data_IF_267811440982
#
_entry.id   IF_267811440982
#
_cell.length_a   1.000
_cell.length_b   1.000
_cell.length_c   1.000
_cell.angle_alpha   90.00
_cell.angle_beta   90.00
_cell.angle_gamma   90.00
#
_symmetry.space_group_name_H-M   'P 1'
#
loop_
_entity.id
_entity.type
_entity.pdbx_description
1 polymer ?
#
# COMPACT_ATOMS: atom_id res chain seq x y z
N UNK A 1 38.52 -35.93 13.04
CA UNK A 1 37.48 -36.13 12.53
C UNK A 1 35.93 -35.85 12.83
N UNK A 2 35.80 -35.74 13.74
CA UNK A 2 34.47 -35.16 15.20
C UNK A 2 34.11 -33.96 14.43
N UNK A 3 35.11 -33.26 14.42
CA UNK A 3 34.73 -31.89 13.93
C UNK A 3 33.99 -31.63 12.54
N UNK A 4 34.51 -32.16 11.82
CA UNK A 4 34.11 -32.49 10.02
C UNK A 4 32.93 -32.91 10.07
N UNK A 5 32.53 -34.22 11.01
CA UNK A 5 30.92 -34.56 10.96
C UNK A 5 29.95 -33.62 11.66
N UNK A 6 30.57 -32.43 12.68
CA UNK A 6 29.32 -31.75 13.53
C UNK A 6 29.25 -30.73 12.33
N UNK A 7 30.24 -30.03 11.75
CA UNK A 7 29.85 -29.32 10.66
C UNK A 7 29.04 -29.40 9.34
N UNK A 8 29.17 -30.59 9.08
CA UNK A 8 27.92 -31.03 8.37
C UNK A 8 26.57 -31.77 9.02
N UNK A 9 26.26 -32.28 10.07
CA UNK A 9 25.65 -31.85 10.60
C UNK A 9 24.78 -30.84 11.02
N UNK A 10 25.66 -30.01 11.30
CA UNK A 10 24.57 -28.33 11.27
C UNK A 10 24.03 -28.17 10.03
N UNK A 11 24.90 -28.06 9.09
CA UNK A 11 24.71 -27.97 7.53
C UNK A 11 23.49 -28.78 6.93
N UNK A 12 23.14 -29.57 7.54
CA UNK A 12 22.19 -30.59 7.46
C UNK A 12 20.42 -30.26 7.77
N UNK A 13 20.62 -29.18 8.72
CA UNK A 13 19.43 -28.94 9.80
C UNK A 13 19.38 -27.68 9.06
N UNK A 14 20.21 -26.61 8.49
CA UNK A 14 20.13 -25.49 7.35
C UNK A 14 18.90 -25.80 6.25
N UNK A 15 19.60 -27.20 5.99
CA UNK A 15 18.38 -27.75 4.72
C UNK A 15 17.25 -27.60 4.63
N UNK A 16 16.45 -28.57 6.25
CA UNK A 16 15.73 -28.93 7.04
C UNK A 16 14.69 -27.59 7.17
N UNK A 17 14.92 -26.04 7.32
CA UNK A 17 14.31 -25.11 7.37
C UNK A 17 13.31 -25.56 6.10
N UNK A 18 11.96 -25.62 6.19
CA UNK A 18 10.89 -25.86 5.41
C UNK A 18 10.36 -24.05 5.73
N UNK A 19 10.57 -23.38 4.77
CA UNK A 19 9.83 -22.04 4.62
C UNK A 19 8.60 -22.34 5.08
N UNK A 20 7.55 -21.57 5.56
CA UNK A 20 6.25 -21.78 6.25
C UNK A 20 5.57 -21.37 4.46
N UNK A 21 5.53 -22.11 3.70
CA UNK A 21 4.72 -22.12 2.24
C UNK A 21 3.40 -23.05 3.06
N UNK A 22 2.62 -21.63 3.71
CA UNK A 22 1.04 -22.62 3.87
C UNK A 22 0.55 -22.76 2.40
N UNK A 23 0.72 -23.85 2.25
CA UNK A 23 -0.39 -25.17 0.86
C UNK A 23 -1.47 -25.30 1.22
N UNK A 24 -2.16 -24.00 1.08
CA UNK A 24 -3.39 -23.88 1.03
C UNK A 24 -4.10 -22.22 0.38
N UNK A 25 -4.00 -21.76 -0.68
CA UNK A 25 -4.51 -21.16 -1.49
C UNK A 25 -3.85 -20.87 -2.87
N UNK A 26 -3.26 -21.95 -3.89
CA UNK A 26 -3.50 -21.81 -5.34
C UNK A 26 -4.74 -21.86 -6.48
N UNK A 27 -5.57 -20.61 -5.54
CA UNK A 27 -6.62 -19.98 -6.27
C UNK A 27 -6.44 -18.56 -6.64
N UNK A 28 -5.42 -18.39 -7.77
CA UNK A 28 -5.27 -17.16 -8.66
C UNK A 28 -6.72 -16.36 -8.56
N UNK A 29 -7.61 -16.31 -7.02
CA UNK A 29 -8.71 -15.83 -7.19
C UNK A 29 -8.66 -14.30 -7.51
N UNK A 30 -9.70 -13.84 -7.89
CA UNK A 30 -9.88 -12.19 -8.47
C UNK A 30 -9.41 -11.52 -7.00
N UNK A 31 -8.68 -10.64 -7.26
CA UNK A 31 -7.81 -9.97 -6.09
C UNK A 31 -8.51 -9.07 -5.41
N UNK A 32 -8.63 -9.21 -4.21
CA UNK A 32 -9.41 -9.12 -3.07
C UNK A 32 -9.47 -6.89 -3.20
N UNK A 33 -10.73 -6.48 -2.85
CA UNK A 33 -10.96 -5.27 -2.29
C UNK A 33 -9.88 -4.69 -2.46
N UNK A 34 -8.83 -5.02 -1.25
CA UNK A 34 -7.67 -4.49 -1.30
C UNK A 34 -6.52 -3.98 -2.12
N UNK A 35 -6.46 -5.26 -2.39
CA UNK A 35 -5.24 -4.95 -3.66
C UNK A 35 -6.03 -4.05 -5.14
N UNK A 36 -7.37 -4.38 -5.41
CA UNK A 36 -8.14 -3.99 -6.43
C UNK A 36 -7.96 -1.97 -6.26
N UNK A 37 -8.47 -1.32 -4.84
CA UNK A 37 -8.40 -0.14 -4.34
C UNK A 37 -6.81 0.23 -4.59
N UNK A 38 -5.76 -0.79 -4.22
CA UNK A 38 -4.59 0.04 -3.98
C UNK A 38 -3.78 0.69 -5.54
N UNK A 39 -4.21 -0.51 -6.39
CA UNK A 39 -3.59 0.04 -7.57
C UNK A 39 -4.52 0.70 -8.49
N UNK A 40 -6.31 0.59 -7.99
CA UNK A 40 -7.14 1.24 -9.18
C UNK A 40 -6.50 3.13 -9.52
N UNK A 41 -6.55 2.86 -10.92
CA UNK A 41 -6.38 4.12 -11.89
C UNK A 41 -7.05 5.09 -11.97
N UNK A 42 -7.37 6.56 -11.40
CA UNK A 42 -8.28 7.43 -11.84
C UNK A 42 -7.90 8.71 -12.61
N UNK A 43 -8.30 8.24 -13.71
CA UNK A 43 -7.77 9.27 -14.84
C UNK A 43 -8.39 10.77 -14.73
N UNK A 44 -9.22 10.89 -14.04
CA UNK A 44 -9.78 12.32 -13.88
C UNK A 44 -9.22 13.08 -12.66
N UNK A 45 -8.52 12.34 -12.08
CA UNK A 45 -7.39 12.87 -11.05
C UNK A 45 -5.42 12.79 -11.95
N UNK A 46 -5.67 13.30 -12.66
CA UNK A 46 -4.36 13.58 -13.74
C UNK A 46 -3.83 15.08 -13.43
N UNK A 47 -4.18 15.83 -12.83
CA UNK A 47 -3.84 17.57 -12.53
C UNK A 47 -2.59 17.35 -11.65
N UNK A 48 -1.65 18.22 -12.19
CA UNK A 48 -0.22 18.26 -11.55
C UNK A 48 0.59 17.41 -12.34
N UNK A 49 0.28 16.52 -13.29
CA UNK A 49 1.37 15.83 -13.97
C UNK A 49 1.87 16.40 -14.84
N UNK A 50 1.91 18.08 -15.08
CA UNK A 50 2.79 18.52 -16.18
C UNK A 50 4.23 18.80 -15.23
N UNK A 51 4.51 18.52 -13.87
CA UNK A 51 5.34 18.17 -13.13
C UNK A 51 6.70 17.25 -14.10
N UNK A 52 5.72 16.75 -14.93
CA UNK A 52 6.56 15.57 -15.30
C UNK A 52 7.46 15.51 -16.99
N UNK A 53 7.07 16.91 -17.31
CA UNK A 53 7.07 17.35 -18.15
C UNK A 53 8.81 18.07 -18.18
N UNK A 54 9.00 18.32 -16.99
CA UNK A 54 10.92 18.83 -16.48
C UNK A 54 11.46 17.18 -16.73
N UNK A 55 11.15 16.70 -16.20
CA UNK A 55 11.57 14.88 -15.48
C UNK A 55 10.84 14.09 -16.38
N UNK A 56 11.67 14.04 -18.15
CA UNK A 56 11.47 13.02 -19.19
C UNK A 56 11.65 11.67 -18.87
N UNK A 57 12.26 11.17 -18.01
CA UNK A 57 12.75 9.46 -17.36
C UNK A 57 11.23 9.25 -16.10
N UNK A 58 10.16 10.00 -16.28
CA UNK A 58 8.99 9.82 -15.25
C UNK A 58 7.95 9.83 -16.30
N UNK A 59 8.11 10.57 -17.30
CA UNK A 59 7.27 10.37 -18.46
C UNK A 59 6.60 9.71 -19.05
N UNK A 60 7.06 8.30 -18.70
CA UNK A 60 6.67 6.69 -19.24
C UNK A 60 5.18 6.53 -19.25
N UNK A 61 4.79 5.77 -20.36
CA UNK A 61 3.17 4.99 -19.86
C UNK A 61 3.72 4.43 -18.42
N UNK A 62 4.85 4.45 -17.60
CA UNK A 62 3.84 3.26 -16.60
C UNK A 62 4.16 4.00 -15.51
N UNK A 63 4.78 4.91 -15.25
CA UNK A 63 4.30 5.71 -13.86
C UNK A 63 2.94 6.39 -13.92
N UNK A 64 1.96 5.46 -13.62
CA UNK A 64 0.37 6.25 -13.74
C UNK A 64 0.40 6.92 -12.08
N UNK A 65 0.48 8.58 -12.60
CA UNK A 65 0.53 9.13 -11.70
C UNK A 65 -1.12 9.29 -10.47
N UNK A 66 -1.63 8.26 -10.93
CA UNK A 66 -3.14 8.28 -10.40
C UNK A 66 -3.40 6.74 -9.90
N UNK A 67 -2.98 6.52 -9.13
CA UNK A 67 -3.02 5.07 -8.09
C UNK A 67 -2.12 5.24 -7.09
N UNK A 68 -2.94 5.07 -5.46
CA UNK A 68 -2.24 4.95 -4.13
C UNK A 68 -0.88 4.17 -4.81
N UNK A 69 -0.66 3.28 -4.88
CA UNK A 69 0.55 2.45 -4.79
C UNK A 69 1.89 3.62 -6.00
N UNK A 70 1.36 4.05 -6.56
CA UNK A 70 2.15 4.47 -7.79
C UNK A 70 2.61 6.37 -7.37
N UNK A 71 1.81 6.85 -6.84
CA UNK A 71 1.94 8.07 -5.76
C UNK A 71 2.43 7.71 -4.39
N UNK A 72 2.60 6.74 -3.37
CA UNK A 72 3.43 6.15 -2.67
C UNK A 72 4.85 6.45 -3.12
N UNK A 73 5.25 5.80 -4.14
CA UNK A 73 6.39 5.19 -4.51
C UNK A 73 6.93 6.93 -5.67
N UNK A 74 6.31 7.82 -5.82
CA UNK A 74 6.64 9.22 -6.24
C UNK A 74 7.06 9.70 -5.25
N UNK A 75 5.94 9.78 -3.78
CA UNK A 75 6.98 10.09 -2.31
C UNK A 75 8.21 10.19 -1.99
N UNK A 76 8.69 8.92 -2.59
CA UNK A 76 10.53 8.55 -2.43
C UNK A 76 11.60 9.82 -3.40
N UNK A 77 11.00 10.71 -4.46
CA UNK A 77 11.89 11.27 -4.86
C UNK A 77 12.31 12.46 -3.73
N UNK A 78 13.61 12.60 -4.40
CA UNK A 78 14.17 14.02 -3.61
C UNK A 78 13.82 15.05 -4.16
N UNK A 79 13.43 15.94 -5.50
CA UNK A 79 12.86 16.42 -6.24
C UNK A 79 11.45 17.13 -5.14
N UNK A 80 11.33 18.27 -5.21
CA UNK A 80 10.07 18.55 -4.28
C UNK A 80 8.68 18.70 -4.90
N UNK A 81 9.07 19.15 -6.15
CA UNK A 81 7.85 19.05 -6.92
C UNK A 81 7.22 17.51 -6.92
N UNK A 82 7.64 16.96 -7.55
CA UNK A 82 7.63 15.49 -7.97
C UNK A 82 7.04 14.79 -6.43
N UNK A 83 7.38 15.51 -5.28
CA UNK A 83 7.21 15.10 -3.97
C UNK A 83 5.34 15.79 -3.47
N UNK A 84 5.32 16.94 -3.71
CA UNK A 84 4.48 17.49 -3.46
C UNK A 84 3.52 17.34 -4.23
N UNK A 85 3.52 17.02 -5.83
CA UNK A 85 2.79 16.58 -6.77
C UNK A 85 2.01 15.24 -6.09
N UNK A 86 2.67 14.15 -5.65
CA UNK A 86 2.42 12.97 -5.23
C UNK A 86 1.26 12.80 -4.11
N UNK A 87 2.05 14.38 -2.90
CA UNK A 87 1.46 14.07 -1.88
C UNK A 87 -0.29 14.79 -1.86
N UNK A 88 -0.42 15.64 -3.21
CA UNK A 88 -1.54 16.58 -3.57
C UNK A 88 -2.07 15.61 -3.78
N UNK A 89 -1.85 14.32 -4.65
CA UNK A 89 -2.55 13.11 -5.69
C UNK A 89 -2.98 12.38 -4.75
N UNK A 90 -2.24 12.08 -3.59
CA UNK A 90 -2.46 10.85 -2.18
C UNK A 90 -3.87 11.74 -1.84
N UNK A 91 -4.08 12.72 -1.38
CA UNK A 91 -4.83 12.98 -0.83
C UNK A 91 -6.37 13.34 -2.13
N UNK A 92 -5.96 13.89 -3.37
CA UNK A 92 -7.09 13.61 -4.11
C UNK A 92 -7.68 12.36 -3.95
N UNK A 93 -6.53 11.24 -4.13
CA UNK A 93 -7.31 9.93 -4.46
C UNK A 93 -8.01 9.32 -2.64
N UNK A 94 -7.66 9.88 -2.12
CA UNK A 94 -8.63 9.42 -0.37
C UNK A 94 -9.67 9.90 -0.38
N UNK A 95 -9.75 11.32 -0.95
CA UNK A 95 -10.89 12.33 -1.15
C UNK A 95 -12.05 11.22 -2.35
N UNK A 96 -11.40 11.48 -3.35
CA UNK A 96 -12.32 10.33 -4.52
C UNK A 96 -13.20 9.24 -3.78
N UNK A 97 -11.76 8.35 -3.16
CA UNK A 97 -12.00 6.89 -2.40
C UNK A 97 -13.15 7.02 -2.09
N UNK A 98 -13.35 8.04 -0.60
CA UNK A 98 -14.30 8.53 0.31
C UNK A 98 -15.76 8.53 -0.27
N UNK A 99 -15.44 9.68 -1.40
CA UNK A 99 -16.87 9.94 -1.65
C UNK A 99 -17.27 8.99 -2.56
N UNK A 100 -16.66 7.85 -3.20
CA UNK A 100 -17.34 6.61 -3.92
C UNK A 100 -17.93 6.18 -2.82
N UNK A 101 -17.89 6.07 -1.41
CA UNK A 101 -18.30 4.68 -0.38
C UNK A 101 -17.33 3.80 0.39
N UNK A 102 -16.01 3.67 -0.51
CA UNK A 102 -14.56 2.98 -0.08
C UNK A 102 -13.87 3.70 0.69
N UNK A 103 -13.90 4.05 1.24
CA UNK A 103 -12.41 5.43 2.20
C UNK A 103 -11.77 3.92 2.63
N UNK A 104 -10.40 4.27 2.63
CA UNK A 104 -9.01 3.21 2.62
C UNK A 104 -8.29 3.93 3.65
N UNK A 105 -7.80 2.79 3.96
CA UNK A 105 -7.05 2.95 5.54
C UNK A 105 -5.78 2.22 5.42
N UNK A 106 -4.47 2.96 5.28
CA UNK A 106 -3.39 2.10 4.90
C UNK A 106 -2.42 1.67 6.66
N UNK A 107 -2.22 0.55 6.67
CA UNK A 107 -1.55 -0.41 7.83
C UNK A 107 -0.50 -1.13 7.51
N UNK A 108 0.72 -1.16 8.29
CA UNK A 108 1.52 -1.89 8.31
C UNK A 108 2.03 -2.56 9.62
N UNK A 109 3.30 -3.35 9.57
CA UNK A 109 3.97 -4.25 10.43
C UNK A 109 2.99 -5.55 10.48
N UNK A 110 3.69 -6.36 11.40
CA UNK A 110 3.62 -7.76 11.44
C UNK A 110 2.34 -8.11 11.76
N UNK A 111 1.63 -9.30 10.94
CA UNK A 111 0.08 -9.48 10.73
C UNK A 111 -0.57 -8.38 9.91
N UNK A 112 -0.38 -7.08 9.50
CA UNK A 112 -0.89 -6.35 9.19
C UNK A 112 -2.06 -7.00 7.86
N UNK A 113 -1.53 -7.52 7.32
CA UNK A 113 -2.23 -8.27 5.82
C UNK A 113 -3.31 -9.18 6.40
N UNK A 114 -3.39 -9.91 7.65
CA UNK A 114 -4.36 -11.04 8.40
C UNK A 114 -5.12 -9.81 8.74
N UNK A 115 -4.64 -8.42 9.31
CA UNK A 115 -5.06 -7.82 10.24
C UNK A 115 -6.48 -7.20 9.41
N UNK A 116 -5.76 -6.65 7.78
CA UNK A 116 -6.73 -5.75 6.54
C UNK A 116 -7.29 -6.93 6.36
N UNK A 117 -7.40 -8.51 5.68
CA UNK A 117 -8.25 -9.35 5.30
C UNK A 117 -9.59 -10.11 6.60
N UNK A 118 -9.13 -9.74 8.35
CA UNK A 118 -10.17 -9.72 8.88
C UNK A 118 -10.83 -8.49 9.42
N UNK A 119 -10.52 -7.45 9.03
CA UNK A 119 -11.08 -6.19 9.13
C UNK A 119 -12.00 -5.99 7.51
N UNK A 120 -11.55 -6.37 6.70
CA UNK A 120 -12.32 -6.25 5.25
C UNK A 120 -13.52 -7.17 5.43
N UNK A 121 -14.05 -8.55 5.90
CA UNK A 121 -14.49 -9.14 5.90
C UNK A 121 -16.14 -8.60 6.35
N UNK A 122 -16.65 -7.95 6.85
CA UNK A 122 -17.36 -6.73 7.82
C UNK A 122 -16.95 -5.34 7.08
N UNK A 123 -17.74 -4.73 6.21
CA UNK A 123 -17.43 -3.44 5.61
C UNK A 123 -18.09 -2.28 6.44
N UNK A 124 -19.58 -3.11 6.89
CA UNK A 124 -20.71 -2.27 7.83
C UNK A 124 -20.35 -2.04 8.81
N UNK A 125 -19.00 -2.01 9.82
CA UNK A 125 -19.20 -1.62 10.86
C UNK A 125 -18.16 -0.35 11.06
N UNK A 126 -17.38 0.05 10.30
CA UNK A 126 -16.53 0.93 10.35
C UNK A 126 -16.39 1.55 9.30
N UNK A 127 -17.71 2.64 9.28
CA UNK A 127 -18.08 3.80 8.11
C UNK A 127 -17.27 3.02 6.57
N UNK A 128 -17.89 1.69 6.16
CA UNK A 128 -17.36 1.62 4.97
C UNK A 128 -15.97 1.50 4.84
N UNK A 129 -14.66 1.68 5.55
CA UNK A 129 -13.32 1.37 5.54
C UNK A 129 -12.96 0.15 5.10
N UNK A 130 -12.64 0.49 3.97
CA UNK A 130 -11.16 -0.42 3.49
C UNK A 130 -9.42 -0.49 3.85
N UNK A 131 -9.51 -1.67 4.50
CA UNK A 131 -8.25 -1.70 5.34
C UNK A 131 -7.34 -2.12 4.24
N UNK A 132 -5.66 -1.58 3.77
CA UNK A 132 -5.11 -2.15 2.94
C UNK A 132 -3.35 -2.11 3.78
N UNK A 133 -3.11 -3.53 3.44
CA UNK A 133 -1.44 -3.43 3.95
C UNK A 133 -0.81 -3.22 3.05
N UNK A 134 -0.07 -2.14 3.26
CA UNK A 134 1.12 -1.67 2.44
C UNK A 134 3.02 -2.43 2.78
N UNK A 135 2.69 -3.40 3.74
CA UNK A 135 3.92 -3.94 3.81
C UNK A 135 3.72 -4.41 5.63
N UNK A 136 4.55 -5.77 5.45
CA UNK A 136 5.06 -6.20 6.86
C UNK A 136 5.37 -6.48 7.54
N UNK A 137 6.82 -5.75 8.03
CA UNK A 137 7.41 -5.50 8.59
C UNK A 137 8.21 -3.62 9.11
N UNK A 138 9.16 -3.48 8.15
CA UNK A 138 9.54 -2.10 8.24
C UNK A 138 9.15 -1.43 7.06
N UNK A 139 8.32 -0.32 6.40
CA UNK A 139 8.70 -0.12 4.99
C UNK A 139 9.55 1.85 5.80
N UNK A 140 10.15 2.05 4.19
CA UNK A 140 11.10 3.16 4.08
C UNK A 140 10.04 4.36 4.44
N UNK A 141 10.81 5.66 5.13
CA UNK A 141 10.24 6.54 5.40
C UNK A 141 9.02 7.36 4.17
N UNK A 142 9.23 7.02 3.04
CA UNK A 142 8.34 7.51 2.52
C UNK A 142 7.05 6.86 2.13
N UNK A 143 7.01 5.57 2.22
CA UNK A 143 5.51 4.51 2.21
C UNK A 143 4.70 5.02 3.69
N UNK A 144 5.60 5.16 4.55
CA UNK A 144 4.83 5.85 5.96
C UNK A 144 4.23 6.92 5.90
N UNK A 145 5.30 8.19 5.22
CA UNK A 145 4.64 9.53 5.07
C UNK A 145 3.75 9.55 4.17
N UNK A 146 3.59 8.85 3.15
CA UNK A 146 2.64 8.71 1.95
C UNK A 146 1.16 7.92 2.48
N UNK A 147 1.13 7.03 3.86
CA UNK A 147 0.54 6.35 3.86
C UNK A 147 -0.22 6.80 5.42
N UNK A 148 0.33 8.02 5.48
CA UNK A 148 -0.30 9.23 7.03
C UNK A 148 -0.97 10.05 6.28
N UNK A 149 -0.37 10.36 5.14
CA UNK A 149 -1.05 11.62 4.01
C UNK A 149 -2.90 11.06 3.71
N UNK A 150 -2.85 9.97 3.91
CA UNK A 150 -3.75 9.23 3.05
C UNK A 150 -5.01 8.89 4.24
N UNK A 151 -4.58 8.53 5.55
CA UNK A 151 -4.98 7.99 6.37
C UNK A 151 -5.55 9.25 7.12
N UNK A 152 -4.68 10.25 7.48
CA UNK A 152 -5.18 11.56 7.66
C UNK A 152 -6.37 12.35 6.57
N UNK A 153 -6.49 12.46 5.69
CA UNK A 153 -7.19 12.70 5.23
C UNK A 153 -8.34 11.73 5.12
N UNK A 154 -8.85 10.49 4.92
CA UNK A 154 -9.41 9.76 4.93
C UNK A 154 -10.24 9.89 6.43
N UNK A 155 -9.79 10.28 7.59
CA UNK A 155 -10.18 10.14 8.92
C UNK A 155 -10.27 11.67 9.28
N UNK A 156 -10.11 12.66 7.93
CA UNK A 156 -10.30 14.47 8.15
C UNK A 156 -12.36 14.25 7.68
N UNK A 157 -12.06 13.40 6.59
CA UNK A 157 -13.25 13.36 5.62
C UNK A 157 -14.88 12.58 6.61
N UNK A 158 -14.03 11.40 7.59
CA UNK A 158 -15.15 10.74 8.26
C UNK A 158 -15.90 11.83 9.21
N UNK A 159 -14.65 12.11 10.14
CA UNK A 159 -15.04 12.99 11.53
C UNK A 159 -15.73 14.05 11.29
N UNK A 160 -15.54 15.40 9.55
CA UNK A 160 -16.64 15.57 9.21
C UNK A 160 -18.04 15.37 9.06
N UNK A 161 -18.26 14.32 8.90
CA UNK A 161 -19.34 13.72 8.90
C UNK A 161 -20.27 13.53 9.47
N UNK A 162 -19.56 13.04 10.96
CA UNK A 162 -19.65 12.34 12.22
C UNK A 162 -20.35 13.89 12.86
N UNK A 163 -19.45 15.10 12.43
CA UNK A 163 -19.89 16.31 12.90
C UNK A 163 -21.47 17.09 12.55
N UNK A 164 -21.61 16.43 11.63
CA UNK A 164 -23.25 17.45 11.43
C UNK A 164 -24.31 16.45 11.35
#
# INVERSE_FOLDING_TARGET
MAHKLAFILFFCFCFHAKSQNNDNSNVVGNPSVSEQLFVKYFPNLNQGSEVFEKYPALKSETIKFCSLLECMLLNAYKENDIKLAAEQRLIGIATQLYNEGTPVYLIMGMDSYLTAQEKNQNLEDDNHIVYISYGECTNPPYLREAAEIVNKQTHSLINKTVSK
#
